data_IF_018134528208
#
_entry.id   IF_018134528208
#
_cell.length_a   1.000
_cell.length_b   1.000
_cell.length_c   1.000
_cell.angle_alpha   90.00
_cell.angle_beta   90.00
_cell.angle_gamma   90.00
#
_symmetry.space_group_name_H-M   'P 1'
#
loop_
_entity.id
_entity.type
_entity.pdbx_description
1 polymer ?
#
# COMPACT_ATOMS: atom_id res chain seq x y z
N UNK A 1 -4.46 1.33 12.55
CA UNK A 1 -4.88 2.13 12.36
C UNK A 1 -4.38 3.28 11.80
N UNK A 2 -3.26 3.54 11.89
CA UNK A 2 -2.39 4.39 11.59
C UNK A 2 -2.16 4.89 10.01
N UNK A 3 -2.69 4.20 8.97
CA UNK A 3 -3.24 3.92 7.42
C UNK A 3 -4.58 4.50 7.00
N UNK A 4 -5.42 4.08 7.56
CA UNK A 4 -6.55 4.03 6.87
C UNK A 4 -7.25 4.90 6.85
N UNK A 5 -6.62 6.06 7.39
CA UNK A 5 -7.64 7.59 7.10
C UNK A 5 -6.65 8.63 5.86
N UNK A 6 -5.15 8.08 6.64
CA UNK A 6 -4.51 8.13 5.03
C UNK A 6 -4.69 7.93 3.74
N UNK A 7 -4.83 6.71 3.60
CA UNK A 7 -4.96 5.85 2.39
C UNK A 7 -6.56 6.26 1.91
N UNK A 8 -7.58 6.51 2.65
CA UNK A 8 -8.52 7.26 2.00
C UNK A 8 -8.33 8.48 1.41
N UNK A 9 -7.76 9.66 2.42
CA UNK A 9 -7.77 10.86 1.82
C UNK A 9 -6.50 10.93 0.32
N UNK A 10 -5.61 9.86 0.64
CA UNK A 10 -4.42 9.77 -0.84
C UNK A 10 -5.41 9.65 -2.35
N UNK A 11 -6.22 8.14 -1.82
CA UNK A 11 -6.98 8.08 -2.92
C UNK A 11 -7.95 8.85 -3.43
N UNK A 12 -8.55 9.56 -2.68
CA UNK A 12 -9.54 10.61 -3.05
C UNK A 12 -8.67 12.06 -3.50
N UNK A 13 -7.52 12.09 -3.15
CA UNK A 13 -7.20 13.03 -3.85
C UNK A 13 -5.94 12.55 -5.01
N UNK A 14 -6.61 11.38 -5.93
CA UNK A 14 -6.20 10.80 -7.29
C UNK A 14 -4.72 9.91 -7.11
N UNK A 15 -3.98 9.82 -5.87
CA UNK A 15 -3.42 8.69 -5.53
C UNK A 15 -3.45 7.33 -5.90
N UNK A 16 -2.64 6.51 -6.24
CA UNK A 16 -2.77 5.07 -6.41
C UNK A 16 -2.46 4.17 -4.90
N UNK A 17 -3.18 3.61 -4.08
CA UNK A 17 -2.72 2.99 -2.50
C UNK A 17 -2.92 1.67 -3.24
N UNK A 18 -1.64 0.70 -2.04
CA UNK A 18 -2.08 -0.26 -2.08
C UNK A 18 -0.76 -0.73 -0.67
N UNK A 19 -1.37 -2.39 -0.56
CA UNK A 19 0.09 -2.73 0.22
C UNK A 19 1.01 -3.14 -0.36
N UNK A 20 2.55 -3.65 0.62
CA UNK A 20 3.51 -3.30 -0.35
C UNK A 20 3.56 -4.37 -1.57
N UNK A 21 3.14 -4.85 -1.61
CA UNK A 21 3.11 -6.30 -2.94
C UNK A 21 1.72 -5.56 -4.29
N UNK A 22 1.82 -4.70 -4.06
CA UNK A 22 0.22 -4.04 -4.96
C UNK A 22 -0.66 -4.22 -4.86
N UNK A 23 -1.12 -4.95 -3.44
CA UNK A 23 -2.66 -5.66 -3.56
C UNK A 23 -3.69 -4.40 -2.92
N UNK A 24 -4.67 -4.64 -3.51
CA UNK A 24 -5.93 -3.84 -2.30
C UNK A 24 -5.67 -3.74 -0.73
N UNK A 25 -5.92 -2.22 0.18
CA UNK A 25 -5.76 -2.95 1.66
C UNK A 25 -7.12 -3.40 2.07
N UNK A 26 -6.97 -4.37 2.86
CA UNK A 26 -7.94 -5.25 3.45
C UNK A 26 -8.10 -3.94 4.58
N UNK A 27 -9.02 -4.00 5.58
CA UNK A 27 -9.37 -2.97 6.85
C UNK A 27 -10.19 -4.07 7.42
N UNK A 28 -10.76 -3.90 9.01
CA UNK A 28 -11.44 -4.66 9.61
C UNK A 28 -11.17 -6.44 9.65
N UNK A 29 -10.12 -6.53 9.65
CA UNK A 29 -9.04 -7.65 10.16
C UNK A 29 -9.11 -7.97 11.44
N UNK A 30 -9.01 -9.03 11.51
CA UNK A 30 -8.89 -9.71 13.34
C UNK A 30 -7.97 -8.99 13.80
N UNK A 31 -6.29 -9.47 12.66
CA UNK A 31 -5.40 -9.06 13.11
C UNK A 31 -5.05 -8.18 12.34
N UNK A 32 -5.59 -6.12 12.64
CA UNK A 32 -5.53 -4.92 12.01
C UNK A 32 -4.14 -4.88 11.27
N UNK A 33 -3.02 -5.41 11.36
CA UNK A 33 -1.76 -4.95 11.18
C UNK A 33 -1.47 -4.92 9.76
N UNK A 34 -1.21 -4.08 8.74
CA UNK A 34 -0.56 -4.35 7.51
C UNK A 34 1.07 -4.38 7.73
N UNK A 35 1.42 -5.79 6.36
CA UNK A 35 3.01 -5.81 6.48
C UNK A 35 4.09 -4.18 6.04
N UNK A 36 2.89 -3.64 4.94
CA UNK A 36 3.43 -2.33 4.50
C UNK A 36 2.24 -1.34 3.32
N UNK A 37 2.64 -0.36 3.44
CA UNK A 37 1.57 0.54 2.41
C UNK A 37 2.66 1.53 1.23
N UNK A 38 1.90 1.76 0.07
CA UNK A 38 2.35 2.11 -0.98
C UNK A 38 1.41 3.09 -1.24
N UNK A 39 1.87 4.24 -1.27
CA UNK A 39 1.24 5.60 -1.48
C UNK A 39 1.84 6.29 -2.52
N UNK A 40 1.68 6.41 -4.14
CA UNK A 40 2.00 7.01 -4.91
C UNK A 40 1.30 7.59 -6.17
N UNK A 41 2.00 8.28 -6.98
CA UNK A 41 1.20 9.13 -7.96
C UNK A 41 0.52 7.77 -9.21
N UNK A 42 -0.52 7.63 -10.06
CA UNK A 42 -0.94 6.18 -10.70
C UNK A 42 0.45 6.19 -11.25
N UNK A 43 1.16 7.05 -12.76
CA UNK A 43 2.04 6.49 -13.81
C UNK A 43 3.00 6.09 -13.10
N UNK A 44 3.42 5.79 -11.68
CA UNK A 44 4.57 5.33 -11.01
C UNK A 44 4.13 3.89 -10.27
N UNK A 45 3.09 3.44 -9.91
CA UNK A 45 2.54 2.49 -9.24
C UNK A 45 3.43 1.31 -8.91
N UNK A 46 3.35 1.22 -10.61
CA UNK A 46 3.78 -0.42 -10.74
C UNK A 46 5.15 -0.48 -10.56
N UNK A 47 5.60 0.35 -11.15
CA UNK A 47 7.13 0.63 -11.05
C UNK A 47 7.81 0.51 -9.65
N UNK A 48 6.74 1.28 -8.71
CA UNK A 48 7.27 1.44 -7.26
C UNK A 48 7.15 0.10 -6.46
N UNK A 49 6.05 -1.07 -6.95
CA UNK A 49 6.19 -1.99 -6.14
C UNK A 49 6.85 -2.83 -7.18
N UNK A 50 7.27 -3.36 -8.35
CA UNK A 50 8.60 -3.75 -8.71
C UNK A 50 9.66 -3.46 -7.83
N UNK A 51 9.78 -2.12 -7.83
CA UNK A 51 11.27 -1.61 -7.29
C UNK A 51 11.40 -2.36 -5.73
N UNK A 52 10.83 -2.61 -5.36
CA UNK A 52 10.36 -3.05 -3.54
C UNK A 52 10.28 -4.47 -3.39
N UNK A 53 9.38 -5.65 -4.73
CA UNK A 53 9.47 -6.63 -4.58
C UNK A 53 10.34 -7.27 -3.79
N UNK A 54 11.52 -7.29 -3.77
CA UNK A 54 12.57 -8.72 -3.47
C UNK A 54 12.77 -8.05 -2.28
N UNK A 55 12.56 -6.81 -1.67
CA UNK A 55 12.92 -6.39 -0.37
C UNK A 55 11.62 -6.48 0.74
N UNK A 56 10.40 -6.60 0.11
CA UNK A 56 9.09 -6.92 0.92
C UNK A 56 8.83 -8.85 0.51
N UNK A 57 9.65 -9.27 -0.51
CA UNK A 57 9.44 -10.99 -0.02
C UNK A 57 10.33 -11.12 0.98
N UNK A 58 12.10 -10.14 1.60
CA UNK A 58 12.57 -10.87 2.17
C UNK A 58 12.24 -10.72 3.84
N UNK A 59 11.42 -9.43 4.12
CA UNK A 59 11.06 -9.12 5.38
C UNK A 59 9.66 -9.49 5.63
N UNK A 60 9.22 -9.76 4.95
CA UNK A 60 7.60 -10.43 5.24
C UNK A 60 7.52 -11.56 5.92
#
# INVERSE_FOLDING_TARGET
WDIAAAALIAREAGATTSDAFGQPLAYNKRDPRAFGLLVTAPAIHAAAVERLADRAAKLA
#
